data_IF_425343735116
#
_entry.id   IF_425343735116
#
_cell.length_a   1.000
_cell.length_b   1.000
_cell.length_c   1.000
_cell.angle_alpha   90.00
_cell.angle_beta   90.00
_cell.angle_gamma   90.00
#
_symmetry.space_group_name_H-M   'P 1'
#
loop_
_entity.id
_entity.type
_entity.pdbx_description
1 polymer ?
#
# COMPACT_ATOMS: atom_id res chain seq x y z
N UNK A 1 -40.16 -38.73 -18.87
CA UNK A 1 -40.45 -38.26 -20.05
C UNK A 1 -40.17 -37.05 -20.42
N UNK A 2 -39.00 -37.27 -21.17
CA UNK A 2 -38.58 -35.86 -21.89
C UNK A 2 -39.48 -35.26 -23.01
N UNK A 3 -39.68 -33.79 -22.73
CA UNK A 3 -40.16 -33.32 -23.83
C UNK A 3 -38.79 -32.19 -24.69
N UNK A 4 -38.13 -33.05 -25.77
CA UNK A 4 -37.35 -32.54 -26.58
C UNK A 4 -38.05 -30.83 -27.58
N UNK A 5 -37.68 -30.24 -27.33
CA UNK A 5 -37.89 -29.43 -28.82
C UNK A 5 -37.44 -29.42 -29.30
N UNK A 6 -38.03 -29.27 -30.92
CA UNK A 6 -37.08 -29.43 -31.86
C UNK A 6 -36.57 -28.04 -32.50
N UNK A 7 -36.12 -27.24 -31.95
CA UNK A 7 -35.99 -26.15 -32.04
C UNK A 7 -34.44 -25.59 -31.69
N UNK A 8 -34.26 -26.08 -30.68
CA UNK A 8 -32.33 -26.04 -30.39
C UNK A 8 -31.30 -27.19 -30.53
N UNK A 9 -30.93 -27.03 -31.73
CA UNK A 9 -29.93 -27.72 -31.90
C UNK A 9 -28.35 -28.32 -31.46
N UNK A 10 -28.55 -26.97 -30.28
CA UNK A 10 -27.29 -26.85 -29.82
C UNK A 10 -27.09 -26.52 -28.44
N UNK A 11 -28.38 -26.91 -27.33
CA UNK A 11 -28.42 -26.51 -26.39
C UNK A 11 -28.32 -25.12 -25.46
N UNK A 12 -28.23 -24.40 -26.63
CA UNK A 12 -27.61 -23.05 -26.44
C UNK A 12 -29.25 -22.13 -25.54
N UNK A 13 -30.42 -22.71 -25.92
CA UNK A 13 -31.63 -22.50 -24.79
C UNK A 13 -31.72 -23.16 -23.43
N UNK A 14 -30.97 -24.17 -22.85
CA UNK A 14 -30.40 -24.59 -21.95
C UNK A 14 -29.31 -23.46 -21.13
N UNK A 15 -28.57 -23.50 -22.05
CA UNK A 15 -27.23 -22.32 -21.63
C UNK A 15 -28.00 -21.09 -21.28
N UNK A 16 -28.44 -20.37 -21.92
CA UNK A 16 -29.58 -19.04 -22.22
C UNK A 16 -30.28 -19.57 -20.84
N UNK A 17 -31.33 -20.30 -20.41
CA UNK A 17 -31.83 -20.65 -19.34
C UNK A 17 -31.04 -20.59 -18.08
N UNK A 18 -30.10 -21.28 -17.69
CA UNK A 18 -29.14 -21.12 -16.80
C UNK A 18 -28.25 -20.12 -16.53
N UNK A 19 -28.09 -19.06 -17.80
CA UNK A 19 -27.75 -17.61 -17.10
C UNK A 19 -28.45 -17.32 -17.17
N UNK A 20 -30.19 -16.83 -17.24
CA UNK A 20 -30.77 -15.95 -17.07
C UNK A 20 -31.34 -16.78 -15.48
N UNK A 21 -31.19 -17.82 -15.02
CA UNK A 21 -31.18 -17.95 -13.62
C UNK A 21 -30.19 -16.91 -12.38
N UNK A 22 -29.18 -17.68 -12.96
CA UNK A 22 -28.21 -17.02 -12.36
C UNK A 22 -28.09 -15.18 -11.83
N UNK A 23 -28.45 -14.74 -12.87
CA UNK A 23 -28.62 -13.50 -13.00
C UNK A 23 -30.22 -12.84 -12.41
N UNK A 24 -31.15 -13.99 -12.46
CA UNK A 24 -32.51 -13.63 -11.43
C UNK A 24 -32.05 -13.40 -10.13
N UNK A 25 -30.54 -14.62 -9.78
CA UNK A 25 -30.25 -14.80 -8.62
C UNK A 25 -29.49 -13.59 -7.84
N UNK A 26 -28.28 -12.88 -8.68
CA UNK A 26 -27.38 -12.15 -8.75
C UNK A 26 -28.70 -10.81 -8.41
N UNK A 27 -29.63 -10.57 -8.99
CA UNK A 27 -30.49 -9.50 -9.14
C UNK A 27 -30.99 -9.08 -7.44
N UNK A 28 -32.30 -10.44 -7.13
CA UNK A 28 -32.61 -10.46 -6.02
C UNK A 28 -31.24 -9.89 -4.64
N UNK A 29 -30.10 -10.54 -4.82
CA UNK A 29 -28.81 -10.50 -4.18
C UNK A 29 -28.97 -8.96 -3.63
N UNK A 30 -28.46 -8.35 -4.99
CA UNK A 30 -28.20 -7.09 -5.18
C UNK A 30 -29.26 -6.20 -4.67
N UNK A 31 -30.48 -6.81 -5.01
CA UNK A 31 -31.89 -5.50 -4.41
C UNK A 31 -31.52 -5.54 -3.14
N UNK A 32 -31.45 -7.15 -2.49
CA UNK A 32 -31.54 -7.03 -0.84
C UNK A 32 -30.28 -6.14 -0.10
N UNK A 33 -28.98 -6.13 -1.16
CA UNK A 33 -28.13 -5.57 -0.67
C UNK A 33 -27.95 -3.91 -0.63
N UNK A 34 -28.72 -3.20 -1.48
CA UNK A 34 -29.33 -2.10 -2.03
C UNK A 34 -29.87 -1.58 -0.90
N UNK A 35 -30.86 -2.35 -0.74
CA UNK A 35 -31.91 -1.94 0.19
C UNK A 35 -31.43 -1.54 1.43
N UNK A 36 -30.59 -2.37 1.58
CA UNK A 36 -29.75 -2.15 3.02
C UNK A 36 -28.21 -1.28 3.02
N UNK A 37 -27.81 -0.94 1.73
CA UNK A 37 -26.62 -0.14 1.68
C UNK A 37 -27.52 1.45 1.37
N UNK A 38 -28.35 1.34 -0.14
CA UNK A 38 -28.34 2.67 -0.61
C UNK A 38 -29.92 2.57 -0.99
N UNK A 39 -30.85 3.00 -0.51
CA UNK A 39 -32.29 3.02 -1.28
C UNK A 39 -32.96 3.56 -2.64
N UNK A 40 -31.78 5.04 -2.51
CA UNK A 40 -31.90 5.68 -4.15
C UNK A 40 -31.67 4.82 -5.34
N UNK A 41 -30.43 4.31 -4.89
CA UNK A 41 -29.79 3.41 -5.81
C UNK A 41 -30.70 2.40 -6.32
N UNK A 42 -31.24 1.15 -4.84
CA UNK A 42 -32.00 0.78 -5.65
C UNK A 42 -33.33 0.56 -6.45
N UNK A 43 -33.58 2.10 -6.54
CA UNK A 43 -34.61 2.35 -7.28
C UNK A 43 -34.45 2.73 -8.94
N UNK A 44 -33.42 3.31 -8.84
CA UNK A 44 -32.51 3.58 -9.85
C UNK A 44 -32.01 1.98 -10.69
N UNK A 45 -31.60 1.09 -9.71
CA UNK A 45 -31.08 -0.23 -9.98
C UNK A 45 -32.39 -1.00 -10.82
N UNK A 46 -33.68 -0.63 -10.07
CA UNK A 46 -34.46 -1.29 -10.93
C UNK A 46 -35.04 -0.74 -12.10
N UNK A 47 -34.90 0.58 -12.20
CA UNK A 47 -35.09 0.96 -13.63
C UNK A 47 -34.43 0.46 -14.44
N UNK A 48 -32.70 0.12 -14.29
CA UNK A 48 -32.08 -0.38 -15.10
C UNK A 48 -31.87 -1.97 -15.62
N UNK A 49 -32.74 -2.63 -14.31
CA UNK A 49 -33.70 -3.74 -14.96
C UNK A 49 -34.17 -4.30 -16.01
N UNK A 50 -35.38 -3.15 -15.81
CA UNK A 50 -36.44 -2.70 -16.66
C UNK A 50 -36.28 -2.40 -18.26
N UNK A 51 -34.97 -2.51 -18.94
CA UNK A 51 -34.55 -1.73 -19.96
C UNK A 51 -33.35 -2.85 -20.82
N UNK A 52 -34.05 -3.42 -21.76
CA UNK A 52 -33.37 -4.37 -22.07
C UNK A 52 -31.91 -4.21 -23.03
N UNK A 53 -31.40 -2.95 -23.37
CA UNK A 53 -30.60 -2.84 -24.25
C UNK A 53 -29.27 -2.71 -23.43
N UNK A 54 -28.66 -3.30 -22.07
CA UNK A 54 -27.74 -2.47 -20.87
C UNK A 54 -27.47 -4.03 -20.17
N UNK A 55 -27.97 -5.41 -20.78
CA UNK A 55 -27.62 -6.61 -19.90
C UNK A 55 -26.32 -6.57 -19.36
N UNK A 56 -25.07 -6.47 -20.21
CA UNK A 56 -23.35 -5.86 -19.69
C UNK A 56 -23.57 -5.02 -18.85
N UNK A 57 -24.12 -3.88 -18.35
CA UNK A 57 -24.06 -2.84 -17.49
C UNK A 57 -24.76 -3.29 -15.96
N UNK A 58 -25.69 -4.10 -15.83
CA UNK A 58 -26.25 -5.02 -15.16
C UNK A 58 -25.28 -6.00 -14.77
N UNK A 59 -25.23 -6.46 -15.42
CA UNK A 59 -23.86 -7.94 -15.08
C UNK A 59 -22.87 -7.25 -13.95
N UNK A 60 -22.23 -6.24 -14.69
CA UNK A 60 -20.98 -4.91 -14.29
C UNK A 60 -21.55 -4.74 -12.53
N UNK A 61 -22.70 -4.52 -12.36
CA UNK A 61 -23.43 -3.76 -11.45
C UNK A 61 -23.24 -5.09 -10.51
N UNK A 62 -24.32 -5.88 -10.75
CA UNK A 62 -24.47 -7.24 -9.84
C UNK A 62 -23.28 -7.66 -9.57
N UNK A 63 -22.48 -7.71 -10.12
CA UNK A 63 -21.06 -8.51 -10.12
C UNK A 63 -19.96 -7.64 -8.83
N UNK A 64 -19.81 -6.24 -9.23
CA UNK A 64 -19.51 -5.50 -8.21
C UNK A 64 -20.46 -5.51 -6.61
N UNK A 65 -21.41 -5.27 -7.08
CA UNK A 65 -22.24 -5.48 -5.78
C UNK A 65 -22.28 -6.52 -4.97
N UNK A 66 -21.82 -7.39 -5.51
CA UNK A 66 -21.33 -9.21 -5.00
C UNK A 66 -20.27 -9.01 -4.22
N UNK A 67 -19.23 -9.20 -5.16
CA UNK A 67 -17.59 -8.66 -4.25
C UNK A 67 -17.84 -7.83 -3.35
N UNK A 68 -18.77 -6.22 -3.60
CA UNK A 68 -18.82 -5.06 -2.44
C UNK A 68 -19.09 -6.30 -1.22
N UNK A 69 -20.41 -7.16 -1.26
CA UNK A 69 -20.75 -7.64 -0.32
C UNK A 69 -19.70 -8.68 0.42
N UNK A 70 -19.03 -8.88 -0.39
CA UNK A 70 -18.12 -10.13 0.40
C UNK A 70 -16.62 -9.39 1.34
N UNK A 71 -16.77 -8.43 0.71
CA UNK A 71 -15.63 -7.09 1.32
C UNK A 71 -16.15 -6.72 2.70
N UNK A 72 -17.42 -6.66 2.72
CA UNK A 72 -18.05 -5.51 3.64
C UNK A 72 -17.69 -6.81 5.48
N UNK A 73 -17.27 -6.00 5.90
CA UNK A 73 -17.49 -6.31 7.37
C UNK A 73 -18.93 -5.75 7.98
N UNK A 74 -20.01 -6.94 8.18
CA UNK A 74 -21.41 -6.43 8.85
C UNK A 74 -20.67 -6.34 10.29
N UNK A 75 -20.87 -5.44 11.10
CA UNK A 75 -20.49 -5.25 12.75
C UNK A 75 -22.50 -5.77 12.86
N UNK A 76 -22.54 -6.67 13.67
CA UNK A 76 -24.01 -6.80 14.57
C UNK A 76 -24.58 -6.13 14.80
N UNK A 77 -23.99 -4.93 15.49
CA UNK A 77 -24.47 -3.64 16.87
C UNK A 77 -24.84 -2.90 16.04
N UNK A 78 -24.40 -2.57 14.77
CA UNK A 78 -24.71 -1.30 13.74
C UNK A 78 -25.86 -1.11 13.32
N UNK A 79 -26.02 -2.79 12.51
CA UNK A 79 -27.04 -2.69 11.52
C UNK A 79 -27.29 -1.93 10.24
N UNK A 80 -26.77 -0.61 10.18
CA UNK A 80 -27.14 0.52 9.09
C UNK A 80 -25.64 0.98 8.16
N UNK A 81 -25.45 0.03 7.57
CA UNK A 81 -24.43 0.24 6.47
C UNK A 81 -25.11 1.10 5.60
N UNK A 82 -24.98 2.79 5.49
CA UNK A 82 -25.25 3.66 4.98
C UNK A 82 -24.76 4.00 4.23
N UNK A 83 -24.40 4.21 2.69
CA UNK A 83 -23.28 4.80 1.83
C UNK A 83 -24.25 6.28 1.11
N UNK A 84 -23.25 7.59 1.63
CA UNK A 84 -23.64 8.26 0.71
C UNK A 84 -24.71 8.02 -1.03
N UNK A 85 -25.43 8.87 -1.35
CA UNK A 85 -26.09 8.23 -2.43
C UNK A 85 -25.17 8.95 -3.94
N UNK A 86 -24.71 10.26 -3.36
CA UNK A 86 -24.06 10.40 -4.69
C UNK A 86 -22.71 9.63 -4.93
N UNK A 87 -21.58 9.33 -3.96
CA UNK A 87 -20.86 8.17 -3.82
C UNK A 87 -21.10 6.65 -4.80
N UNK A 88 -22.29 6.55 -3.93
CA UNK A 88 -23.16 5.25 -4.21
C UNK A 88 -23.52 5.17 -6.20
N UNK A 89 -23.98 6.36 -6.53
CA UNK A 89 -24.37 6.48 -7.55
C UNK A 89 -22.97 6.32 -8.79
N UNK A 90 -22.34 7.13 -8.16
CA UNK A 90 -21.09 7.51 -9.06
C UNK A 90 -20.51 5.75 -9.38
N UNK A 91 -20.32 5.29 -8.30
CA UNK A 91 -19.46 4.01 -8.01
C UNK A 91 -20.04 3.28 -9.21
N UNK A 92 -21.66 3.13 -8.88
CA UNK A 92 -22.19 2.08 -9.60
C UNK A 92 -22.49 2.48 -11.13
N UNK A 93 -21.93 3.46 -11.54
CA UNK A 93 -22.54 3.91 -12.75
C UNK A 93 -20.91 3.90 -13.32
N UNK A 94 -19.68 4.09 -13.09
CA UNK A 94 -18.87 3.81 -13.58
C UNK A 94 -18.36 2.15 -13.46
N UNK A 95 -18.34 1.79 -12.28
CA UNK A 95 -18.38 0.36 -12.10
C UNK A 95 -19.05 -0.67 -13.55
N UNK A 96 -20.09 -0.14 -13.89
CA UNK A 96 -21.36 -0.37 -14.95
C UNK A 96 -20.93 -0.31 -16.11
N UNK A 97 -19.74 0.32 -16.51
CA UNK A 97 -18.79 0.60 -17.58
C UNK A 97 -17.62 -0.45 -17.83
N UNK A 98 -17.00 -0.84 -16.62
CA UNK A 98 -15.86 -1.81 -16.60
C UNK A 98 -16.35 -2.98 -17.25
N UNK A 99 -15.71 -3.75 -18.10
CA UNK A 99 -15.46 -5.62 -18.59
C UNK A 99 -14.83 -5.95 -17.08
N UNK A 100 -13.46 -5.57 -16.79
CA UNK A 100 -12.24 -6.33 -16.39
C UNK A 100 -12.66 -6.33 -15.30
N UNK A 101 -12.24 -7.62 -14.58
CA UNK A 101 -12.25 -7.85 -13.56
C UNK A 101 -11.59 -7.55 -12.10
N UNK A 102 -10.64 -7.11 -12.75
CA UNK A 102 -9.49 -6.26 -11.58
C UNK A 102 -9.77 -5.22 -11.59
N UNK A 103 -10.67 -4.32 -12.15
CA UNK A 103 -11.00 -2.92 -11.83
C UNK A 103 -12.49 -3.44 -11.10
N UNK A 104 -13.07 -3.95 -11.46
CA UNK A 104 -14.52 -4.38 -10.68
C UNK A 104 -14.41 -4.65 -9.33
N UNK A 105 -13.49 -5.10 -8.87
CA UNK A 105 -12.82 -5.59 -7.72
C UNK A 105 -12.35 -4.44 -6.68
N UNK A 106 -12.34 -3.85 -7.58
CA UNK A 106 -11.04 -2.09 -6.86
C UNK A 106 -12.54 -1.58 -6.37
N UNK A 107 -13.43 -1.40 -7.70
CA UNK A 107 -14.69 -0.74 -7.14
C UNK A 107 -15.59 -1.23 -6.41
N UNK A 108 -15.71 -2.17 -6.07
CA UNK A 108 -16.42 -3.13 -5.14
C UNK A 108 -15.72 -3.09 -4.07
N UNK A 109 -14.42 -2.98 -3.73
CA UNK A 109 -14.04 -2.15 -2.44
C UNK A 109 -14.38 -1.04 -1.72
N UNK A 110 -14.26 -0.11 -3.00
CA UNK A 110 -14.38 1.44 -2.73
C UNK A 110 -15.94 1.29 -1.97
N UNK A 111 -16.47 0.77 -2.42
CA UNK A 111 -17.82 0.62 -2.56
C UNK A 111 -18.50 0.37 -0.96
N UNK A 112 -17.39 -0.61 -0.74
CA UNK A 112 -17.54 -1.56 0.53
C UNK A 112 -16.87 -0.45 1.68
N UNK A 113 -16.36 0.13 1.27
CA UNK A 113 -15.27 0.87 2.56
C UNK A 113 -16.04 2.26 2.80
N UNK A 114 -16.66 2.76 1.74
CA UNK A 114 -17.92 4.28 1.48
C UNK A 114 -19.14 4.03 2.13
N UNK A 115 -19.36 2.81 2.75
CA UNK A 115 -20.53 2.41 3.45
C UNK A 115 -20.51 2.70 4.87
N UNK A 116 -20.50 4.04 5.05
CA UNK A 116 -20.31 4.18 6.54
C UNK A 116 -21.11 5.65 7.28
N UNK A 117 -21.85 5.96 8.09
CA UNK A 117 -22.13 7.10 8.69
C UNK A 117 -21.98 8.23 8.65
N UNK A 118 -20.15 8.52 7.94
CA UNK A 118 -19.43 9.67 7.88
C UNK A 118 -18.79 10.39 6.92
N UNK A 119 -19.60 10.91 6.21
CA UNK A 119 -19.36 12.25 4.79
C UNK A 119 -17.91 11.99 4.61
N UNK A 120 -16.92 10.68 3.86
CA UNK A 120 -15.66 11.20 3.24
C UNK A 120 -15.99 11.56 1.83
N UNK A 121 -16.28 12.51 1.91
CA UNK A 121 -16.12 13.41 0.47
C UNK A 121 -14.53 13.07 -0.18
N UNK A 122 -13.41 12.35 0.44
CA UNK A 122 -12.75 11.49 0.12
C UNK A 122 -12.45 10.70 -0.58
N UNK A 123 -13.74 10.06 -0.52
CA UNK A 123 -13.93 8.43 -1.49
C UNK A 123 -15.04 9.56 -2.82
N UNK A 124 -15.08 10.55 -3.00
CA UNK A 124 -15.32 11.07 -4.47
C UNK A 124 -13.71 11.74 -5.12
N UNK A 125 -12.84 12.40 -4.53
CA UNK A 125 -11.34 11.93 -4.70
C UNK A 125 -10.68 10.62 -5.19
N UNK A 126 -10.97 9.30 -5.14
CA UNK A 126 -10.86 7.94 -5.05
C UNK A 126 -11.37 7.62 -6.37
N UNK A 127 -13.04 7.98 -6.34
CA UNK A 127 -13.29 7.61 -7.67
C UNK A 127 -12.98 8.29 -8.85
N UNK A 128 -12.68 9.36 -8.66
CA UNK A 128 -12.56 10.31 -9.56
C UNK A 128 -11.01 10.02 -10.15
N UNK A 129 -10.08 9.37 -9.70
CA UNK A 129 -8.75 8.84 -9.54
C UNK A 129 -8.81 7.21 -10.52
N UNK A 130 -10.03 6.36 -9.67
CA UNK A 130 -10.23 4.66 -10.45
C UNK A 130 -10.52 4.89 -11.42
N UNK A 131 -11.57 5.90 -11.69
CA UNK A 131 -12.45 5.91 -13.09
C UNK A 131 -11.54 6.70 -14.34
N UNK A 132 -10.16 6.62 -13.80
CA UNK A 132 -8.82 7.29 -14.83
C UNK A 132 -7.89 6.09 -14.85
N UNK A 133 -7.86 5.19 -14.41
CA UNK A 133 -7.08 4.17 -14.54
C UNK A 133 -7.45 2.90 -15.68
N UNK A 134 -6.23 2.68 -16.37
CA UNK A 134 -6.44 1.10 -16.93
C UNK A 134 -6.31 -0.26 -15.88
N UNK A 135 -6.52 -1.42 -16.45
CA UNK A 135 -6.40 -2.76 -16.06
C UNK A 135 -4.75 -2.88 -15.62
N UNK A 136 -4.05 -2.56 -16.42
CA UNK A 136 -2.47 -2.27 -17.05
C UNK A 136 -2.15 -1.72 -15.66
N UNK A 137 -2.86 -0.31 -15.39
CA UNK A 137 -2.19 0.60 -13.97
C UNK A 137 -2.65 0.08 -12.77
N UNK A 138 -3.69 -0.98 -12.92
CA UNK A 138 -4.11 -0.67 -11.70
C UNK A 138 -3.71 -2.42 -10.86
N UNK A 139 -3.47 -3.46 -11.79
CA UNK A 139 -2.62 -4.62 -11.68
C UNK A 139 -0.87 -4.07 -11.22
N UNK A 140 -0.65 -2.95 -11.92
CA UNK A 140 0.81 -2.69 -11.07
C UNK A 140 0.82 -2.17 -9.79
N UNK A 141 -0.49 -0.94 -9.61
CA UNK A 141 0.22 -0.57 -8.36
C UNK A 141 -0.95 -1.89 -7.38
N UNK A 142 -1.70 -2.68 -7.56
CA UNK A 142 -1.99 -3.92 -6.39
C UNK A 142 -0.86 -4.27 -6.45
N UNK A 143 0.24 -5.00 -7.34
CA UNK A 143 1.69 -5.82 -7.51
C UNK A 143 2.42 -4.51 -6.20
N UNK A 144 2.96 -3.24 -6.94
CA UNK A 144 3.61 -2.00 -5.79
C UNK A 144 2.99 -2.16 -4.32
N UNK A 145 1.69 -2.19 -3.92
CA UNK A 145 1.16 -1.80 -3.06
C UNK A 145 1.44 -3.55 -1.59
N UNK A 146 1.39 -4.35 -2.59
CA UNK A 146 1.07 -5.69 -1.79
C UNK A 146 3.02 -5.77 -1.76
N UNK A 147 3.88 -5.59 -2.87
CA UNK A 147 5.09 -6.47 -2.50
C UNK A 147 6.62 -5.54 -2.23
N UNK A 148 6.42 -3.95 -1.90
CA UNK A 148 7.02 -3.35 -1.38
C UNK A 148 6.59 -3.11 0.01
N UNK A 149 8.22 -3.05 0.54
CA UNK A 149 8.18 -2.56 2.28
C UNK A 149 7.70 -1.65 2.34
N UNK A 150 7.04 -1.88 3.92
CA UNK A 150 6.30 -0.76 5.15
C UNK A 150 7.19 -0.62 5.64
N UNK A 151 6.95 1.00 6.03
CA UNK A 151 7.65 2.06 7.09
C UNK A 151 7.30 3.16 7.51
N UNK A 152 8.47 3.26 8.75
CA UNK A 152 7.41 4.72 9.26
C UNK A 152 8.75 5.33 9.83
N UNK A 153 8.26 6.82 9.68
CA UNK A 153 9.38 7.60 10.83
C UNK A 153 9.76 7.28 12.21
N UNK A 154 10.70 6.38 12.45
CA UNK A 154 10.96 6.05 13.58
C UNK A 154 10.74 6.78 14.93
N UNK A 155 11.58 8.17 14.52
CA UNK A 155 11.51 9.27 15.19
C UNK A 155 10.37 10.14 15.74
N UNK A 156 8.84 9.36 15.06
CA UNK A 156 7.65 9.74 15.13
C UNK A 156 6.61 8.96 15.71
N UNK A 157 6.51 7.65 16.18
CA UNK A 157 5.90 6.17 15.82
C UNK A 157 4.64 6.50 15.90
N UNK A 158 4.53 7.61 17.48
CA UNK A 158 3.09 8.13 18.01
C UNK A 158 2.64 9.00 16.97
N UNK A 159 3.32 10.08 16.69
CA UNK A 159 2.30 10.95 15.35
C UNK A 159 2.26 9.70 14.29
N UNK A 160 3.03 9.08 13.43
CA UNK A 160 2.73 8.31 12.34
C UNK A 160 1.35 7.41 12.81
N UNK A 161 1.20 6.54 14.01
CA UNK A 161 0.08 6.00 14.50
C UNK A 161 -1.01 7.35 14.06
N UNK A 162 -0.80 8.26 15.05
CA UNK A 162 -2.41 9.03 15.17
C UNK A 162 -2.59 9.17 13.85
N UNK A 163 -1.53 9.92 12.66
CA UNK A 163 -1.56 10.66 11.48
C UNK A 163 -2.13 9.39 10.29
N UNK A 164 -1.97 8.30 10.47
CA UNK A 164 -2.58 7.10 10.05
C UNK A 164 -1.45 6.93 8.99
N UNK A 165 -0.42 7.17 8.96
CA UNK A 165 0.44 7.76 7.72
C UNK A 165 1.59 6.52 7.51
N UNK A 166 2.01 5.90 6.50
CA UNK A 166 3.05 4.93 6.05
C UNK A 166 3.79 5.29 5.24
N UNK A 167 5.20 5.03 4.51
CA UNK A 167 5.93 5.35 3.79
C UNK A 167 5.94 3.48 3.08
N UNK A 168 5.95 3.66 1.65
CA UNK A 168 6.13 2.31 0.55
C UNK A 168 7.79 3.04 0.80
N UNK A 169 8.84 1.97 0.89
CA UNK A 169 10.41 1.82 0.00
C UNK A 169 10.08 1.63 -1.17
N UNK A 170 11.33 2.23 -1.58
CA UNK A 170 11.92 1.96 -2.90
C UNK A 170 11.73 0.58 -3.60
N UNK A 171 10.62 0.30 -4.22
CA UNK A 171 11.17 -1.26 -4.76
C UNK A 171 11.78 -1.02 -5.87
N UNK A 172 12.88 -1.73 -6.01
CA UNK A 172 14.02 -2.22 -7.38
C UNK A 172 12.89 -3.34 -8.20
N UNK A 173 12.47 -2.80 -9.54
CA UNK A 173 11.75 -3.46 -10.44
C UNK A 173 12.53 -3.67 -11.69
N UNK A 174 12.26 -4.73 -12.65
CA UNK A 174 13.02 -4.67 -13.47
C UNK A 174 11.81 -4.26 -14.90
N UNK A 175 12.32 -3.50 -15.85
CA UNK A 175 11.20 -2.78 -17.15
C UNK A 175 10.54 -4.45 -17.61
N UNK A 176 11.37 -5.67 -17.78
CA UNK A 176 10.59 -6.49 -18.37
C UNK A 176 9.28 -7.74 -17.07
N UNK A 177 9.76 -7.22 -15.99
CA UNK A 177 8.65 -7.33 -14.91
C UNK A 177 7.48 -6.76 -14.83
N UNK A 178 7.95 -5.11 -14.97
CA UNK A 178 7.06 -3.99 -14.89
C UNK A 178 5.82 -5.13 -16.33
N UNK A 179 6.42 -5.23 -17.50
CA UNK A 179 5.95 -5.16 -18.96
C UNK A 179 4.95 -6.75 -18.63
N UNK A 180 5.52 -7.76 -17.57
CA UNK A 180 5.03 -8.64 -17.35
C UNK A 180 3.39 -8.20 -16.01
N UNK A 181 3.60 -7.73 -15.27
CA UNK A 181 2.99 -7.26 -14.33
C UNK A 181 1.70 -6.56 -15.09
N UNK A 182 1.70 -5.91 -16.24
CA UNK A 182 1.13 -4.79 -16.51
C UNK A 182 0.59 -5.76 -17.99
N UNK A 183 1.21 -6.88 -18.62
CA UNK A 183 0.41 -7.65 -19.26
C UNK A 183 0.21 -6.94 -20.66
N UNK A 184 1.83 -6.32 -21.02
CA UNK A 184 1.90 -5.58 -21.81
C UNK A 184 2.96 -5.69 -22.67
N UNK A 185 3.29 -6.33 -23.96
CA UNK A 185 4.05 -6.17 -24.69
C UNK A 185 4.59 -5.15 -25.69
N UNK A 186 3.92 -3.79 -25.59
CA UNK A 186 3.67 -2.91 -25.79
C UNK A 186 4.48 -2.10 -25.04
N UNK A 187 6.39 -1.75 -25.05
CA UNK A 187 6.73 -0.91 -24.45
C UNK A 187 6.38 0.36 -24.47
N UNK A 188 5.81 1.16 -25.83
CA UNK A 188 5.26 2.60 -25.89
C UNK A 188 4.16 2.97 -24.70
N UNK A 189 3.34 1.62 -24.83
CA UNK A 189 2.52 1.63 -23.88
C UNK A 189 2.11 1.77 -22.50
N UNK A 190 3.47 1.00 -21.66
CA UNK A 190 4.12 0.89 -20.40
C UNK A 190 4.22 1.86 -20.36
N UNK A 191 5.39 2.91 -21.10
CA UNK A 191 5.93 3.69 -20.46
C UNK A 191 4.74 5.47 -20.47
N UNK A 192 3.84 5.01 -21.91
CA UNK A 192 2.77 5.98 -21.23
C UNK A 192 1.40 5.74 -19.99
N UNK A 193 1.72 4.39 -19.72
CA UNK A 193 0.65 3.78 -18.88
C UNK A 193 1.69 4.79 -17.12
N UNK A 194 3.05 4.42 -17.06
CA UNK A 194 3.49 4.90 -16.20
C UNK A 194 3.64 6.43 -16.35
N UNK A 195 4.07 7.22 -16.99
CA UNK A 195 3.86 8.27 -17.06
C UNK A 195 2.57 8.97 -16.53
N UNK A 196 1.88 8.51 -17.17
CA UNK A 196 0.51 8.86 -16.08
C UNK A 196 -0.07 8.69 -15.14
N UNK A 197 0.49 7.02 -14.66
CA UNK A 197 0.30 7.30 -12.73
C UNK A 197 1.51 7.98 -12.32
N UNK A 198 2.43 9.09 -12.49
CA UNK A 198 3.46 9.31 -11.99
C UNK A 198 2.71 10.82 -11.81
N UNK A 199 2.42 11.43 -12.94
CA UNK A 199 1.42 12.52 -13.08
C UNK A 199 0.02 12.69 -12.36
N UNK A 200 -0.77 11.61 -12.04
CA UNK A 200 -1.59 11.39 -11.06
C UNK A 200 -0.97 11.46 -9.73
N UNK A 201 -0.03 11.35 -9.41
CA UNK A 201 0.90 11.38 -8.06
C UNK A 201 0.82 10.09 -7.60
N UNK A 202 0.43 8.91 -8.22
CA UNK A 202 0.18 7.51 -7.41
C UNK A 202 1.61 7.30 -7.56
N UNK A 203 2.48 6.99 -8.48
CA UNK A 203 4.21 6.63 -8.17
C UNK A 203 4.95 7.53 -8.29
N UNK A 204 5.63 7.30 -7.74
CA UNK A 204 7.42 8.77 -7.42
C UNK A 204 8.65 8.00 -7.66
N UNK A 205 9.44 8.84 -8.44
CA UNK A 205 10.64 8.82 -8.54
C UNK A 205 11.12 8.50 -6.99
N UNK A 206 12.91 7.46 -7.01
CA UNK A 206 13.30 7.85 -6.10
C UNK A 206 13.96 8.79 -5.32
N UNK A 207 13.96 9.35 -4.35
CA UNK A 207 14.46 10.08 -3.69
C UNK A 207 15.84 11.19 -3.66
N UNK A 208 17.22 9.82 -4.57
CA UNK A 208 18.18 10.40 -4.81
C UNK A 208 18.26 10.78 -6.38
N UNK A 209 17.56 10.93 -7.10
CA UNK A 209 16.88 11.28 -8.52
C UNK A 209 16.50 12.83 -8.62
N UNK A 210 18.00 13.66 -8.72
CA UNK A 210 17.97 15.03 -9.09
C UNK A 210 17.92 15.12 -10.43
N UNK A 211 17.78 14.13 -11.27
CA UNK A 211 17.60 14.86 -12.81
C UNK A 211 15.57 14.63 -13.13
N UNK A 212 15.25 15.23 -13.86
CA UNK A 212 13.81 15.43 -14.11
C UNK A 212 13.72 14.64 -15.50
N UNK A 213 14.21 13.18 -15.09
CA UNK A 213 14.14 12.18 -15.84
C UNK A 213 12.66 11.24 -15.90
N UNK A 214 11.86 11.27 -16.43
CA UNK A 214 10.78 10.20 -16.27
C UNK A 214 10.97 8.93 -16.04
N UNK A 215 9.91 8.24 -15.09
CA UNK A 215 10.09 6.89 -14.23
C UNK A 215 10.39 6.00 -15.74
N UNK A 216 9.45 6.19 -16.34
CA UNK A 216 9.79 5.17 -17.67
C UNK A 216 11.19 5.43 -18.52
N UNK A 217 11.30 6.41 -18.45
CA UNK A 217 13.34 6.34 -18.95
C UNK A 217 13.91 5.88 -18.08
N UNK A 218 13.72 6.65 -16.62
CA UNK A 218 14.24 5.55 -15.49
C UNK A 218 14.77 4.03 -15.30
N UNK A 219 13.36 3.75 -15.64
CA UNK A 219 13.66 2.51 -15.71
C UNK A 219 13.97 1.48 -16.98
N UNK A 220 14.70 2.41 -18.16
CA UNK A 220 15.35 1.95 -18.96
C UNK A 220 16.93 1.70 -19.09
N UNK A 221 17.09 2.92 -18.00
CA UNK A 221 18.54 3.09 -18.05
C UNK A 221 18.97 2.24 -17.01
N UNK A 222 20.24 1.35 -17.84
CA UNK A 222 20.42 0.06 -17.13
C UNK A 222 22.09 0.49 -16.44
N UNK A 223 21.84 1.56 -15.79
CA UNK A 223 23.08 2.00 -15.36
C UNK A 223 23.27 1.20 -13.83
N UNK A 224 24.12 0.32 -13.52
CA UNK A 224 24.65 -0.08 -12.17
C UNK A 224 23.40 -0.08 -11.19
N UNK A 225 22.71 0.43 -11.07
CA UNK A 225 21.65 0.31 -9.91
C UNK A 225 19.89 0.54 -10.65
N UNK A 226 19.45 -0.80 -10.29
CA UNK A 226 17.85 -1.07 -10.63
C UNK A 226 17.74 -0.02 -10.24
N UNK A 227 16.45 0.28 -11.50
CA UNK A 227 15.57 1.46 -11.29
C UNK A 227 14.55 1.15 -10.33
N UNK A 228 14.24 2.07 -9.43
CA UNK A 228 13.15 2.28 -8.29
C UNK A 228 12.08 2.55 -8.80
N UNK A 229 10.92 2.16 -7.87
CA UNK A 229 9.06 2.90 -8.17
C UNK A 229 9.02 2.94 -6.63
N UNK A 230 8.81 4.61 -6.32
CA UNK A 230 7.78 4.58 -5.25
C UNK A 230 6.32 4.52 -5.17
N UNK A 231 5.69 4.11 -4.44
CA UNK A 231 4.38 4.24 -3.96
C UNK A 231 4.28 5.19 -3.51
N UNK A 232 3.07 6.66 -3.81
CA UNK A 232 2.60 7.85 -2.65
C UNK A 232 1.74 7.21 -1.75
N UNK A 233 1.82 7.72 -0.57
CA UNK A 233 0.73 7.95 0.51
C UNK A 233 -0.66 7.17 -0.23
N UNK A 234 -1.31 8.20 -1.26
CA UNK A 234 -1.94 8.91 -2.30
C UNK A 234 -2.44 6.83 -2.55
N UNK A 235 -1.93 6.72 -3.41
CA UNK A 235 -2.12 5.07 -4.02
C UNK A 235 -2.08 3.74 -2.82
N UNK A 236 -1.13 4.06 -1.73
CA UNK A 236 -1.64 3.22 -0.67
C UNK A 236 -3.53 3.44 -0.03
N UNK A 237 -3.22 5.18 0.12
CA UNK A 237 -5.15 4.69 0.78
C UNK A 237 -5.94 4.58 -0.36
N UNK A 238 -5.49 4.31 -1.94
CA UNK A 238 -6.76 4.01 -2.85
C UNK A 238 -6.62 2.69 -2.85
N UNK A 239 -5.59 2.00 -3.08
CA UNK A 239 -5.62 0.91 -2.45
C UNK A 239 -6.46 0.14 -1.28
N UNK A 240 -5.88 0.75 -0.02
CA UNK A 240 -6.81 0.01 1.04
C UNK A 240 -8.12 0.04 0.82
N UNK A 241 -8.64 1.71 0.39
CA UNK A 241 -10.06 2.00 0.31
C UNK A 241 -10.89 0.90 -0.63
N UNK A 242 -10.21 1.00 -2.03
CA UNK A 242 -10.15 -0.99 -2.89
C UNK A 242 -10.20 -1.81 -2.23
N UNK A 243 -9.53 -2.40 -1.41
CA UNK A 243 -9.74 -3.64 -0.37
C UNK A 243 -11.21 -3.74 0.34
N UNK A 244 -12.04 -2.58 0.35
CA UNK A 244 -13.18 -2.79 1.57
C UNK A 244 -12.63 -2.32 2.94
N UNK A 245 -11.39 -1.78 3.23
CA UNK A 245 -11.04 -1.44 4.16
C UNK A 245 -11.33 0.07 4.67
N UNK A 246 -11.55 0.52 5.89
CA UNK A 246 -11.92 1.68 6.19
C UNK A 246 -10.50 1.97 7.11
N UNK A 247 -9.27 1.23 7.25
CA UNK A 247 -8.53 1.49 8.24
C UNK A 247 -7.69 2.58 7.59
N UNK A 248 -7.02 3.19 8.60
CA UNK A 248 -5.69 4.12 7.94
C UNK A 248 -4.38 3.55 7.54
N UNK A 249 -3.34 3.93 6.44
CA UNK A 249 -2.31 3.05 5.92
C UNK A 249 -1.58 2.46 7.33
N UNK A 250 -2.08 3.09 8.52
CA UNK A 250 -1.03 2.75 9.50
C UNK A 250 -1.41 1.48 9.80
N UNK A 251 -2.69 1.33 10.43
CA UNK A 251 -3.62 0.59 11.03
C UNK A 251 -3.55 -0.85 10.02
N UNK A 252 -3.98 -0.56 8.57
CA UNK A 252 -3.76 -1.38 7.47
C UNK A 252 -2.25 -2.48 7.31
N UNK A 253 -1.66 -1.65 7.37
CA UNK A 253 -0.15 -2.17 6.86
C UNK A 253 0.48 -2.23 8.55
N UNK A 254 0.50 -2.35 9.33
CA UNK A 254 1.23 -2.41 10.54
C UNK A 254 1.99 -3.91 10.91
N UNK A 255 1.37 -4.77 10.19
CA UNK A 255 1.68 -5.85 10.23
C UNK A 255 3.30 -6.02 9.62
N UNK A 256 3.12 -5.80 8.11
CA UNK A 256 4.54 -5.40 7.55
C UNK A 256 5.40 -4.50 7.93
N UNK A 257 4.90 -3.13 8.18
CA UNK A 257 5.67 -2.34 9.20
C UNK A 257 6.63 -3.09 10.71
N UNK A 258 6.09 -3.75 11.17
CA UNK A 258 6.64 -4.40 12.48
C UNK A 258 7.30 -5.82 11.87
N UNK A 259 7.34 -6.80 10.63
CA UNK A 259 8.07 -7.66 9.67
C UNK A 259 9.26 -6.76 9.33
N UNK A 260 9.01 -5.64 8.69
CA UNK A 260 10.11 -4.54 8.09
C UNK A 260 11.27 -4.82 9.13
N UNK A 261 10.77 -3.65 10.37
CA UNK A 261 11.76 -3.66 11.02
C UNK A 261 12.76 -4.23 11.88
N UNK A 262 11.92 -5.52 12.32
CA UNK A 262 11.88 -6.93 12.91
C UNK A 262 12.96 -7.69 12.13
N UNK A 263 12.36 -7.77 10.63
CA UNK A 263 13.76 -8.78 9.51
C UNK A 263 15.12 -7.69 9.75
N UNK A 264 15.18 -6.30 10.21
CA UNK A 264 16.22 -5.48 10.20
C UNK A 264 17.03 -6.04 11.26
N UNK A 265 16.48 -5.59 12.34
CA UNK A 265 17.22 -5.88 14.07
C UNK A 265 17.15 -7.36 14.16
N UNK A 266 16.14 -8.65 14.10
CA UNK A 266 16.22 -9.50 14.89
C UNK A 266 17.58 -10.25 14.45
N UNK A 267 18.71 -10.29 13.86
CA UNK A 267 20.05 -10.85 13.83
C UNK A 267 20.96 -10.42 15.30
N UNK A 268 20.57 -8.99 15.79
CA UNK A 268 21.13 -8.07 16.37
C UNK A 268 20.66 -8.06 17.82
N UNK A 269 19.39 -8.22 18.10
CA UNK A 269 18.49 -7.92 19.19
C UNK A 269 17.32 -8.89 19.38
N UNK A 270 17.39 -9.74 20.48
CA UNK A 270 16.34 -10.59 20.65
C UNK A 270 14.77 -10.13 21.19
N UNK A 271 14.20 -9.65 20.14
CA UNK A 271 12.65 -8.94 20.10
C UNK A 271 11.97 -10.23 19.49
N UNK A 272 10.64 -10.32 20.29
CA UNK A 272 9.25 -10.90 19.67
C UNK A 272 9.16 -9.96 18.04
N UNK A 273 8.62 -10.79 17.53
CA UNK A 273 8.10 -9.16 15.95
C UNK A 273 7.12 -8.43 16.50
N UNK A 274 5.93 -9.04 17.15
CA UNK A 274 5.13 -8.19 17.79
C UNK A 274 5.40 -7.30 19.05
N UNK A 275 6.45 -7.25 19.34
CA UNK A 275 6.83 -5.91 20.46
C UNK A 275 8.34 -4.90 19.77
N UNK A 276 8.53 -5.36 18.43
CA UNK A 276 9.87 -4.70 17.81
C UNK A 276 9.52 -3.26 17.88
N UNK A 277 8.69 -2.90 16.92
CA UNK A 277 8.02 -1.26 17.02
C UNK A 277 8.20 -0.50 18.66
N UNK A 278 7.63 -0.90 19.62
CA UNK A 278 7.76 -0.66 20.53
C UNK A 278 9.34 -0.86 21.60
N UNK A 279 9.48 -1.48 21.21
CA UNK A 279 11.08 -1.51 21.42
C UNK A 279 11.73 -0.51 20.77
N UNK A 280 11.89 -0.43 19.81
CA UNK A 280 12.57 0.54 19.03
C UNK A 280 12.20 2.17 19.15
N UNK A 281 10.34 2.06 19.58
CA UNK A 281 10.16 3.38 20.54
C UNK A 281 10.96 3.42 21.17
N UNK A 282 10.91 2.56 22.13
CA UNK A 282 11.85 3.08 23.73
C UNK A 282 13.59 3.53 23.63
N UNK A 283 13.76 2.43 22.60
CA UNK A 283 15.39 2.81 22.35
C UNK A 283 15.54 3.98 22.00
N UNK A 284 14.68 4.53 20.94
CA UNK A 284 14.89 5.66 19.78
C UNK A 284 14.59 6.81 20.62
N UNK A 285 13.84 6.80 21.82
CA UNK A 285 13.46 7.92 23.06
C UNK A 285 14.54 8.10 23.82
N UNK A 286 15.44 7.39 24.24
CA UNK A 286 16.45 7.65 24.59
C UNK A 286 17.69 7.60 24.24
N UNK A 287 17.65 7.34 22.60
CA UNK A 287 18.83 7.63 22.20
C UNK A 287 18.75 9.27 21.32
N UNK A 288 16.94 9.59 21.13
CA UNK A 288 17.04 11.09 21.64
C UNK A 288 17.75 12.36 22.32
N UNK A 289 17.84 11.37 23.73
CA UNK A 289 18.66 12.69 24.64
C UNK A 289 19.85 12.78 24.13
N UNK A 290 20.68 11.82 23.23
CA UNK A 290 21.66 12.05 22.96
C UNK A 290 22.43 13.01 21.89
N UNK A 291 21.03 13.31 20.81
CA UNK A 291 20.79 14.35 20.13
C UNK A 291 22.15 15.90 20.29
N UNK A 292 22.89 15.61 19.39
CA UNK A 292 23.90 16.81 19.39
C UNK A 292 25.50 16.55 19.89
N UNK A 293 25.43 14.77 20.79
CA UNK A 293 26.40 14.61 21.30
C UNK A 293 27.17 14.00 20.58
N UNK A 294 26.51 13.62 19.59
CA UNK A 294 27.37 12.38 18.04
C UNK A 294 26.84 13.19 17.08
N UNK A 295 27.85 13.11 15.73
CA UNK A 295 27.67 13.56 14.99
C UNK A 295 27.81 12.31 13.86
N UNK A 296 26.85 12.56 12.53
CA UNK A 296 27.63 11.82 11.87
C UNK A 296 28.18 12.14 10.28
N UNK A 297 28.94 11.71 10.21
CA UNK A 297 29.90 12.00 8.67
C UNK A 297 29.92 10.72 7.62
N UNK A 298 29.63 10.55 6.06
CA UNK A 298 30.27 10.11 5.44
C UNK A 298 31.40 10.09 5.34
N UNK A 299 31.90 9.52 4.86
CA UNK A 299 33.85 9.19 3.97
C UNK A 299 33.62 8.36 3.19
N UNK A 300 34.20 8.63 2.04
CA UNK A 300 34.47 8.19 0.99
C UNK A 300 35.39 6.97 1.15
N UNK A 301 36.51 6.90 1.86
CA UNK A 301 37.24 5.82 2.37
C UNK A 301 37.11 4.97 3.32
N UNK A 302 36.43 5.74 4.65
CA UNK A 302 36.17 4.64 5.48
C UNK A 302 34.68 4.73 5.85
N UNK A 303 33.30 5.10 5.13
CA UNK A 303 32.08 4.83 5.03
C UNK A 303 31.57 5.92 6.24
N UNK A 304 30.87 5.00 7.25
CA UNK A 304 30.13 5.97 8.31
C UNK A 304 30.83 6.40 9.50
N UNK A 305 31.32 7.49 9.90
CA UNK A 305 31.76 7.85 11.16
C UNK A 305 30.69 8.77 12.01
N UNK A 306 31.29 8.10 13.07
CA UNK A 306 30.25 8.93 14.56
C UNK A 306 31.53 9.56 15.42
N UNK A 307 31.45 10.52 15.31
CA UNK A 307 31.89 11.86 16.15
C UNK A 307 31.05 12.13 16.99
N UNK A 308 32.50 12.20 18.49
CA UNK A 308 31.44 12.54 19.99
C UNK A 308 32.08 13.58 20.41
N UNK A 309 30.97 14.85 20.35
CA UNK A 309 31.14 16.06 20.17
C UNK A 309 31.35 16.55 21.28
N UNK A 310 30.56 15.41 22.58
CA UNK A 310 30.28 16.04 24.03
C UNK A 310 31.51 15.26 24.64
N UNK A 311 32.31 16.46 24.94
CA UNK A 311 33.89 16.06 25.72
C UNK A 311 33.64 15.07 27.29
N UNK A 312 32.55 15.47 27.59
CA UNK A 312 32.17 14.81 28.70
C UNK A 312 32.01 12.65 28.43
N UNK A 313 31.77 12.57 27.53
CA UNK A 313 31.68 11.24 27.15
C UNK A 313 32.87 10.64 26.86
N UNK A 314 34.14 11.06 26.99
CA UNK A 314 35.81 10.54 26.47
C UNK A 314 36.26 9.90 27.65
N UNK A 315 35.51 10.07 28.99
CA UNK A 315 35.68 9.47 30.36
C UNK A 315 34.52 8.42 30.42
N UNK A 316 33.50 8.12 29.63
CA UNK A 316 32.57 7.31 30.13
C UNK A 316 33.30 5.60 30.21
N UNK A 317 32.48 4.86 31.02
CA UNK A 317 33.37 3.40 31.01
C UNK A 317 32.55 2.77 30.01
N UNK A 318 33.55 2.13 28.84
CA UNK A 318 33.26 1.46 27.66
C UNK A 318 31.98 0.68 27.54
N UNK A 319 31.22 0.50 28.62
CA UNK A 319 30.13 -0.65 28.93
C UNK A 319 29.03 0.75 28.57
N UNK A 320 29.08 2.10 28.97
CA UNK A 320 28.12 2.77 28.67
C UNK A 320 27.93 3.38 27.65
N UNK A 321 29.43 3.46 27.14
CA UNK A 321 29.29 4.23 25.97
C UNK A 321 28.96 3.73 24.98
N UNK A 322 28.90 2.02 25.00
CA UNK A 322 28.40 1.10 24.15
C UNK A 322 27.34 0.54 23.85
N UNK A 323 26.01 1.56 25.24
CA UNK A 323 25.12 1.38 25.28
C UNK A 323 24.32 2.46 24.87
N UNK A 324 24.79 3.91 24.65
CA UNK A 324 24.57 5.08 24.26
C UNK A 324 24.63 4.76 22.68
N UNK A 325 25.81 4.25 22.01
CA UNK A 325 26.23 4.47 20.94
C UNK A 325 25.09 3.29 20.34
N UNK A 326 24.55 2.59 21.04
CA UNK A 326 23.66 1.36 20.35
C UNK A 326 22.04 2.19 20.27
N UNK A 327 21.85 3.14 21.41
CA UNK A 327 20.89 3.42 21.23
C UNK A 327 20.67 4.74 20.28
N UNK A 328 21.33 5.21 20.04
CA UNK A 328 21.74 6.36 19.54
C UNK A 328 21.67 5.75 17.71
N UNK A 329 22.43 4.52 17.58
CA UNK A 329 22.12 4.15 16.37
C UNK A 329 21.06 3.47 15.98
N UNK A 330 19.65 3.74 17.44
CA UNK A 330 18.69 2.68 16.71
C UNK A 330 18.17 4.37 16.47
N UNK A 331 17.59 5.42 17.65
CA UNK A 331 17.26 6.57 16.96
C UNK A 331 17.49 7.26 15.48
N UNK A 332 19.01 7.15 15.04
CA UNK A 332 19.26 7.31 13.72
C UNK A 332 19.22 6.83 12.70
N UNK A 333 19.74 5.54 12.68
CA UNK A 333 19.80 4.25 11.82
C UNK A 333 19.76 3.33 11.73
N UNK A 334 18.23 2.92 12.74
CA UNK A 334 17.72 1.97 12.64
C UNK A 334 18.24 0.59 11.57
N UNK A 335 18.26 1.29 10.57
CA UNK A 335 18.43 0.33 8.79
C UNK A 335 19.90 0.11 8.48
N UNK A 336 20.57 0.41 9.39
CA UNK A 336 22.13 0.05 9.79
C UNK A 336 23.00 -0.08 11.06
N UNK A 337 21.82 -1.31 11.28
CA UNK A 337 22.28 -1.69 12.95
C UNK A 337 23.01 -2.41 12.59
N UNK A 338 22.86 -3.26 11.58
CA UNK A 338 24.44 -4.36 11.23
C UNK A 338 25.17 -3.59 10.45
N UNK A 339 25.93 -2.35 10.36
CA UNK A 339 26.79 -1.95 9.76
C UNK A 339 28.16 -1.32 11.03
N UNK A 340 29.30 -1.81 10.45
CA UNK A 340 30.65 -1.44 11.11
C UNK A 340 30.27 0.46 11.09
N UNK A 341 30.54 1.18 12.43
CA UNK A 341 30.67 2.83 12.13
C UNK A 341 32.42 2.59 12.69
N UNK A 342 33.21 3.68 12.28
CA UNK A 342 34.28 4.68 12.99
C UNK A 342 33.70 5.11 13.83
N UNK A 343 34.09 5.31 15.31
CA UNK A 343 33.96 6.17 16.41
C UNK A 343 35.21 7.00 16.90
N UNK A 344 34.69 8.44 16.11
CA UNK A 344 35.64 9.11 17.22
C UNK A 344 35.68 10.19 18.08
N UNK A 345 36.42 10.26 19.36
CA UNK A 345 36.62 11.15 20.36
C UNK A 345 37.72 12.00 20.31
N UNK A 346 37.92 13.29 20.30
CA UNK A 346 39.12 13.53 20.37
C UNK A 346 39.94 12.89 19.45
N UNK A 347 41.51 12.65 19.71
CA UNK A 347 42.33 11.84 19.18
C UNK A 347 42.42 10.49 19.07
N UNK A 348 41.14 9.55 19.67
CA UNK A 348 41.24 8.41 19.98
C UNK A 348 40.24 7.92 18.59
N UNK A 349 40.33 6.48 17.94
CA UNK A 349 39.64 6.10 17.00
C UNK A 349 38.92 4.59 17.29
N UNK A 350 37.99 4.31 17.10
CA UNK A 350 37.67 3.42 17.45
C UNK A 350 36.81 2.34 16.15
N UNK A 351 36.21 1.21 16.00
CA UNK A 351 35.66 0.65 15.56
C UNK A 351 34.61 0.15 16.15
N UNK A 352 33.06 0.73 15.72
CA UNK A 352 31.97 -0.11 16.54
C UNK A 352 31.07 -0.82 15.77
N UNK A 353 30.53 -2.17 16.05
CA UNK A 353 29.34 -2.22 15.75
C UNK A 353 28.58 -2.67 17.12
N UNK A 354 26.82 -3.30 16.39
CA UNK A 354 25.59 -2.96 17.06
C UNK A 354 26.40 -4.52 18.27
N UNK A 355 26.53 -5.53 17.58
CA UNK A 355 26.68 -6.68 18.87
C UNK A 355 27.71 -6.22 19.40
N UNK A 356 29.31 -6.67 19.16
CA UNK A 356 30.12 -6.42 19.92
C UNK A 356 30.42 -5.14 20.67
N UNK A 357 30.25 -4.07 20.15
CA UNK A 357 30.61 -3.11 20.31
C UNK A 357 31.66 -1.89 20.16
N UNK A 358 32.21 -1.33 21.08
CA UNK A 358 33.37 -0.76 20.43
C UNK A 358 34.95 -1.75 20.54
N UNK A 359 35.51 -1.66 19.18
CA UNK A 359 36.66 -2.59 19.20
C UNK A 359 38.04 -1.69 19.31
N UNK A 360 38.67 -2.22 19.86
CA UNK A 360 40.06 -1.05 19.70
C UNK A 360 40.47 -1.29 18.27
N UNK A 361 41.25 -0.37 17.81
CA UNK A 361 42.10 -0.52 16.53
C UNK A 361 43.27 -1.22 17.09
N UNK A 362 43.51 -2.27 16.49
CA UNK A 362 45.07 -2.71 16.47
C UNK A 362 46.08 -1.75 15.89
#
# INVERSE_FOLDING_TARGET
MSTNNPSDPLGLGALGRTGEKIVDFGIEGAKEFLKLTCKPLLEEFGLMISTPIRYHRLDSTIKMLEKAKGKMQIDPSTQQLVIDTRVAFQIAENASQVSNDTLLEMWAGLFASSCDRYEEDENIFFIDILKSLTSSQVKLLTYLCENTDKTININSIDASRLDGVVTAVEKKIDYAEVCAIMESNSRLKVDTELDTLENMGLIMKPRNNSQNVPISQLLRMTMSGYPAIRISLKALRLYIKCQGSKQTPFEYFIIDVNDYYHNIIKEYIDVEPSKTLDYIKDVAYRGSQYKGDIAHHSDEDFGSILSITNESWYNLPTTVLNERLRQWIIYRYVAWVGNRFRVTAGEENWSFNYKDGLINRD
#
